data_IF_058349938976
#
_entry.id   IF_058349938976
#
_cell.length_a   1.000
_cell.length_b   1.000
_cell.length_c   1.000
_cell.angle_alpha   90.00
_cell.angle_beta   90.00
_cell.angle_gamma   90.00
#
_symmetry.space_group_name_H-M   'P 1'
#
loop_
_entity.id
_entity.type
_entity.pdbx_description
1 polymer ?
#
# COMPACT_ATOMS: atom_id res chain seq x y z
N UNK A 1 -6.36 -26.04 14.46
CA UNK A 1 -5.87 -25.12 15.21
C UNK A 1 -5.04 -23.94 15.03
N UNK A 2 -3.98 -24.06 13.98
CA UNK A 2 -3.27 -23.04 13.92
C UNK A 2 -3.82 -21.96 12.98
N UNK A 3 -4.56 -22.12 11.78
CA UNK A 3 -5.46 -21.58 10.82
C UNK A 3 -6.60 -20.16 11.50
N UNK A 4 -6.95 -20.73 12.89
CA UNK A 4 -7.69 -19.44 13.77
C UNK A 4 -6.87 -19.29 14.89
N UNK A 5 -5.63 -19.47 15.19
CA UNK A 5 -4.84 -18.67 15.72
C UNK A 5 -4.25 -17.42 15.03
N UNK A 6 -3.92 -17.47 14.03
CA UNK A 6 -3.42 -16.43 12.93
C UNK A 6 -4.70 -15.61 12.32
N UNK A 7 -5.75 -15.83 12.95
CA UNK A 7 -7.28 -14.79 12.31
C UNK A 7 -6.90 -13.54 13.81
N UNK A 8 -6.28 -14.09 15.04
CA UNK A 8 -6.30 -13.54 15.81
C UNK A 8 -4.68 -12.76 16.81
N UNK A 9 -3.80 -12.86 15.56
CA UNK A 9 -2.80 -12.24 15.98
C UNK A 9 -2.90 -10.79 15.45
N UNK A 10 -1.93 -9.94 16.42
CA UNK A 10 -2.19 -8.59 16.40
C UNK A 10 -1.33 -7.69 15.50
N UNK A 11 -1.28 -6.81 14.67
CA UNK A 11 0.23 -6.24 14.13
C UNK A 11 1.23 -5.63 15.26
N UNK A 12 2.39 -6.21 14.81
CA UNK A 12 3.76 -6.05 15.66
C UNK A 12 3.93 -3.87 14.79
N UNK A 13 5.12 -3.64 15.91
CA UNK A 13 4.95 -1.91 15.55
C UNK A 13 6.39 -1.69 14.24
N UNK A 14 6.70 -2.93 14.21
CA UNK A 14 7.75 -3.70 12.68
C UNK A 14 7.07 -4.78 12.47
N UNK A 15 6.80 -4.61 10.97
CA UNK A 15 5.90 -5.84 9.93
C UNK A 15 7.56 -6.54 9.58
N UNK A 16 7.55 -7.76 9.88
CA UNK A 16 8.78 -8.67 8.82
C UNK A 16 8.31 -10.00 8.34
N UNK A 17 8.85 -10.26 7.02
CA UNK A 17 8.35 -11.03 6.23
C UNK A 17 8.39 -12.74 6.52
N UNK A 18 7.66 -13.63 6.63
CA UNK A 18 8.10 -14.69 7.16
C UNK A 18 9.52 -15.71 6.49
N UNK A 19 10.22 -16.07 6.70
CA UNK A 19 11.32 -16.72 6.59
C UNK A 19 11.08 -17.78 5.49
N UNK A 20 10.29 -18.07 6.00
CA UNK A 20 9.31 -19.65 5.34
C UNK A 20 7.96 -19.99 4.84
N UNK A 21 7.44 -18.81 3.70
CA UNK A 21 6.32 -18.63 3.38
C UNK A 21 5.83 -20.13 2.36
N UNK A 22 4.45 -19.39 1.77
CA UNK A 22 3.90 -20.17 0.77
C UNK A 22 3.57 -19.66 -0.63
N UNK A 23 3.69 -18.51 -0.67
CA UNK A 23 3.08 -17.51 -1.39
C UNK A 23 1.80 -16.85 -1.75
N UNK A 24 1.16 -17.20 -0.80
CA UNK A 24 -0.02 -16.35 -0.19
C UNK A 24 -0.04 -15.44 0.22
N UNK A 25 1.18 -15.17 0.46
CA UNK A 25 1.13 -13.49 1.50
C UNK A 25 0.89 -12.52 0.96
N UNK A 26 1.45 -12.21 -0.16
CA UNK A 26 1.15 -11.29 -1.33
C UNK A 26 0.02 -11.12 -2.04
N UNK A 27 -0.98 -12.28 -2.11
CA UNK A 27 -2.24 -12.56 -2.33
C UNK A 27 -3.02 -11.92 -1.43
N UNK A 28 -2.85 -12.32 -0.57
CA UNK A 28 -3.90 -11.85 0.95
C UNK A 28 -3.63 -10.61 1.27
N UNK A 29 -2.05 -10.20 1.18
CA UNK A 29 -2.16 -8.60 1.48
C UNK A 29 -2.94 -7.63 0.48
N UNK A 30 -2.49 -8.15 -0.74
CA UNK A 30 -3.34 -7.16 -2.35
C UNK A 30 -4.27 -7.20 -2.02
N UNK A 31 -5.32 -8.60 -1.58
CA UNK A 31 -6.59 -8.58 -1.74
C UNK A 31 -7.56 -8.03 -0.39
N UNK A 32 -6.89 -7.93 0.70
CA UNK A 32 -7.04 -7.04 1.56
C UNK A 32 -7.42 -5.98 1.81
N UNK A 33 -7.14 -5.32 0.61
CA UNK A 33 -7.70 -3.82 1.07
C UNK A 33 -7.07 -2.64 1.55
N UNK A 34 -5.61 -3.20 2.57
CA UNK A 34 -5.46 -2.20 3.63
C UNK A 34 -3.85 -1.87 2.83
N UNK A 35 -3.26 -2.29 1.63
CA UNK A 35 -2.30 -1.70 0.94
C UNK A 35 -2.49 -0.70 0.17
N UNK A 36 -1.80 0.22 -0.61
CA UNK A 36 -2.23 0.98 -1.29
C UNK A 36 -1.54 0.48 -2.57
N UNK A 37 -2.14 0.16 -4.03
CA UNK A 37 -1.88 0.18 -5.45
C UNK A 37 -1.97 1.23 -6.34
N UNK A 38 -1.01 1.25 -7.24
CA UNK A 38 -0.54 2.02 -8.14
C UNK A 38 -2.00 1.97 -9.50
N UNK A 39 -2.85 2.89 -9.15
CA UNK A 39 -4.05 2.44 -10.18
C UNK A 39 -3.63 2.56 -11.88
N UNK A 40 -2.28 3.43 -11.87
CA UNK A 40 -1.89 3.63 -13.37
C UNK A 40 -0.20 3.24 -13.06
N UNK A 41 0.37 2.88 -14.32
CA UNK A 41 1.78 2.84 -14.38
C UNK A 41 2.28 4.14 -14.80
N UNK A 42 3.43 4.39 -13.62
CA UNK A 42 3.78 5.82 -13.51
C UNK A 42 4.97 5.81 -13.25
N UNK A 43 6.16 6.83 -12.63
CA UNK A 43 7.12 7.28 -11.65
C UNK A 43 6.55 7.88 -10.41
N UNK A 44 6.98 7.52 -9.50
CA UNK A 44 7.01 8.21 -8.04
C UNK A 44 7.26 9.49 -8.36
N UNK A 45 7.04 10.51 -7.64
CA UNK A 45 7.49 12.07 -7.94
C UNK A 45 7.63 12.67 -6.94
N UNK A 46 6.77 11.77 -5.37
CA UNK A 46 7.22 12.22 -4.44
C UNK A 46 6.77 11.24 -3.33
N UNK A 47 7.68 11.06 -1.99
CA UNK A 47 6.50 9.84 -1.07
C UNK A 47 7.49 11.40 -0.02
N UNK A 48 6.05 11.01 1.17
CA UNK A 48 6.29 11.66 2.26
C UNK A 48 5.59 10.48 3.17
N UNK A 49 5.70 10.62 4.41
CA UNK A 49 4.91 9.88 5.32
C UNK A 49 3.70 9.62 5.31
N UNK A 50 2.94 10.45 4.77
CA UNK A 50 1.48 10.64 4.85
C UNK A 50 0.79 10.81 3.37
N UNK A 51 1.35 10.88 2.34
CA UNK A 51 1.00 10.96 1.18
C UNK A 51 1.89 10.41 -0.22
N UNK A 52 1.84 9.81 -1.07
CA UNK A 52 2.01 9.12 -2.04
C UNK A 52 2.13 10.03 -3.53
N UNK A 53 2.77 10.59 -4.22
CA UNK A 53 2.55 11.10 -5.70
C UNK A 53 3.01 10.71 -6.64
N UNK A 54 2.85 9.80 -7.64
CA UNK A 54 2.54 9.13 -8.88
C UNK A 54 2.76 10.09 -10.24
N UNK A 55 3.49 10.13 -11.27
CA UNK A 55 3.21 10.62 -12.48
C UNK A 55 2.80 9.90 -13.22
N UNK A 56 1.34 9.77 -13.68
CA UNK A 56 0.87 8.56 -14.47
C UNK A 56 1.74 8.41 -15.88
N UNK A 57 2.09 7.54 -16.52
CA UNK A 57 2.26 7.35 -17.86
C UNK A 57 1.02 7.54 -18.95
N UNK A 58 0.86 8.42 -19.74
CA UNK A 58 -0.51 8.53 -20.41
C UNK A 58 -0.39 7.99 -21.44
N UNK A 59 -0.70 6.68 -22.14
CA UNK A 59 -0.67 5.89 -23.03
C UNK A 59 -1.52 6.07 -24.54
N UNK A 60 -2.65 6.86 -23.79
CA UNK A 60 -3.61 7.66 -24.80
C UNK A 60 -3.31 9.03 -24.91
N UNK A 61 -3.56 9.83 -25.72
CA UNK A 61 -3.76 11.11 -26.02
C UNK A 61 -4.61 11.61 -25.83
N UNK A 62 -5.39 11.35 -24.89
CA UNK A 62 -6.49 11.96 -24.10
C UNK A 62 -6.15 12.72 -22.99
N UNK A 63 -5.56 13.95 -23.51
CA UNK A 63 -5.65 15.18 -22.25
C UNK A 63 -6.57 15.68 -21.69
N UNK A 64 -7.49 14.63 -21.22
CA UNK A 64 -8.66 15.00 -20.82
C UNK A 64 -8.51 15.34 -19.31
N UNK A 65 -8.39 16.68 -18.66
CA UNK A 65 -8.72 17.70 -17.27
C UNK A 65 -7.96 17.13 -16.61
N UNK A 66 -7.51 15.71 -16.23
CA UNK A 66 -6.64 15.14 -15.47
C UNK A 66 -5.16 15.71 -14.82
N UNK A 67 -4.51 16.13 -14.06
CA UNK A 67 -3.28 16.68 -14.39
C UNK A 67 -2.19 16.07 -13.97
N UNK A 68 -2.08 14.47 -14.94
CA UNK A 68 -1.40 13.44 -14.65
C UNK A 68 -0.39 12.98 -13.57
N UNK A 69 -1.29 13.17 -12.76
CA UNK A 69 -1.17 12.83 -10.74
C UNK A 69 -1.75 12.22 -10.18
N UNK A 70 -1.35 11.55 -9.81
CA UNK A 70 -2.31 10.39 -9.01
C UNK A 70 -1.60 10.27 -7.60
N UNK A 71 -2.67 11.17 -6.42
CA UNK A 71 -2.52 11.47 -5.23
C UNK A 71 -2.95 10.18 -4.79
N UNK A 72 -2.15 9.55 -3.46
CA UNK A 72 -2.68 8.56 -2.67
C UNK A 72 -1.88 8.66 -1.17
N UNK A 73 -3.59 9.34 0.02
CA UNK A 73 -3.23 9.31 0.98
C UNK A 73 -3.14 8.02 1.89
N UNK A 74 -1.89 7.95 2.64
CA UNK A 74 -1.46 7.22 4.03
C UNK A 74 -2.48 7.14 4.64
N UNK A 75 -3.09 6.13 5.39
CA UNK A 75 -3.95 6.28 6.89
C UNK A 75 -2.81 6.18 7.86
N UNK A 76 -3.13 7.10 8.69
CA UNK A 76 -2.32 6.99 9.96
C UNK A 76 -2.96 6.82 11.41
N UNK A 77 -2.32 6.24 12.03
CA UNK A 77 -2.14 5.85 13.69
C UNK A 77 -3.83 5.42 13.78
N UNK A 78 -4.74 4.87 12.78
CA UNK A 78 -5.92 4.77 13.46
C UNK A 78 -6.59 3.74 14.02
N UNK A 79 -7.57 4.23 14.72
CA UNK A 79 -8.01 2.90 15.49
C UNK A 79 -8.70 1.79 15.09
N UNK A 80 -8.43 0.32 15.08
CA UNK A 80 -9.41 -0.15 14.82
C UNK A 80 -10.62 -0.84 15.54
N UNK A 81 -11.22 -1.33 14.99
CA UNK A 81 -12.50 -2.24 15.95
C UNK A 81 -12.14 -3.05 16.67
N UNK A 82 -11.01 -3.58 17.04
CA UNK A 82 -10.22 -4.67 18.26
C UNK A 82 -9.47 -3.71 18.83
N UNK A 83 -9.43 -2.69 18.73
CA UNK A 83 -8.69 -1.78 19.59
C UNK A 83 -7.27 -2.13 19.20
N UNK A 84 -6.84 -2.05 17.60
CA UNK A 84 -5.01 -2.24 17.47
C UNK A 84 -5.19 -1.06 16.49
N UNK A 85 -3.97 -0.65 15.89
CA UNK A 85 -3.43 0.21 15.02
C UNK A 85 -3.33 0.15 14.16
N UNK A 86 -4.18 0.93 12.73
CA UNK A 86 -4.23 0.73 11.19
C UNK A 86 -2.72 1.79 10.85
N UNK A 87 -1.60 1.90 10.45
CA UNK A 87 -1.02 2.21 9.83
C UNK A 87 -0.35 1.75 8.58
N UNK A 88 0.21 2.67 7.68
CA UNK A 88 0.29 2.26 6.13
C UNK A 88 2.14 3.07 6.22
N UNK A 89 2.98 2.54 5.64
CA UNK A 89 4.19 2.70 5.80
C UNK A 89 4.31 2.66 3.78
N UNK A 90 5.00 4.08 3.26
CA UNK A 90 5.31 4.19 2.02
C UNK A 90 6.96 2.95 1.67
N UNK A 91 6.14 1.85 0.52
CA UNK A 91 7.72 1.19 0.16
C UNK A 91 8.19 1.48 -0.45
N UNK A 92 7.93 2.93 -1.18
CA UNK A 92 8.31 2.84 -2.89
C UNK A 92 9.16 4.15 -2.26
N UNK A 93 9.99 4.46 -3.36
CA UNK A 93 11.39 5.27 -3.43
C UNK A 93 10.72 6.98 -4.25
N UNK A 94 11.22 7.82 -4.67
CA UNK A 94 10.88 8.75 -5.28
C UNK A 94 12.07 8.54 -6.61
N UNK A 95 11.64 8.55 -7.78
CA UNK A 95 12.04 8.16 -9.30
C UNK A 95 11.68 6.76 -9.70
N UNK A 96 11.04 6.07 -8.62
CA UNK A 96 10.66 4.16 -8.73
C UNK A 96 9.20 4.31 -9.98
N UNK A 97 9.64 3.46 -10.59
CA UNK A 97 8.36 3.19 -11.59
C UNK A 97 7.63 2.35 -10.93
N UNK A 98 6.83 2.66 -10.99
CA UNK A 98 5.26 1.60 -10.33
C UNK A 98 4.46 1.44 -12.06
#
# INVERSE_FOLDING_TARGET
MGSNMQRQAVPLVTSESPLVGTGMEAVVARDSGYVIQARRPGVVESVDATRIVVRAESKDGKKGKDSGLDVYDLIKFQRSNQNTCITQTPVVRIGQPV
#
